data_IF_238354385978
#
_entry.id   IF_238354385978
#
_cell.length_a   1.000
_cell.length_b   1.000
_cell.length_c   1.000
_cell.angle_alpha   90.00
_cell.angle_beta   90.00
_cell.angle_gamma   90.00
#
_symmetry.space_group_name_H-M   'P 1'
#
loop_
_entity.id
_entity.type
_entity.pdbx_description
1 polymer ?
#
# COMPACT_ATOMS: atom_id res chain seq x y z
N UNK A 1 -15.24 9.56 -23.24
CA UNK A 1 -15.12 8.39 -23.31
C UNK A 1 -14.74 8.11 -21.89
N UNK A 2 -15.19 8.32 -20.64
CA UNK A 2 -14.34 7.93 -19.34
C UNK A 2 -14.52 6.47 -18.88
N UNK A 3 -13.52 5.78 -19.26
CA UNK A 3 -13.16 4.84 -18.92
C UNK A 3 -12.95 4.55 -17.17
N UNK A 4 -13.53 3.35 -16.62
CA UNK A 4 -13.44 3.25 -15.03
C UNK A 4 -12.23 3.53 -14.31
N UNK A 5 -12.42 4.61 -13.59
CA UNK A 5 -11.76 5.42 -12.50
C UNK A 5 -11.95 5.16 -11.36
N UNK A 6 -10.93 5.39 -10.49
CA UNK A 6 -11.16 5.12 -9.29
C UNK A 6 -11.99 5.98 -8.36
N UNK A 7 -12.87 5.04 -7.20
CA UNK A 7 -13.77 6.17 -6.31
C UNK A 7 -12.86 7.18 -5.34
N UNK A 8 -13.01 7.87 -5.68
CA UNK A 8 -11.94 9.29 -4.92
C UNK A 8 -12.81 9.82 -3.87
N UNK A 9 -13.91 9.28 -3.76
CA UNK A 9 -14.83 9.76 -2.47
C UNK A 9 -14.13 8.67 -1.05
N UNK A 10 -14.50 7.76 -1.63
CA UNK A 10 -14.21 6.19 -1.09
C UNK A 10 -12.72 6.54 -0.75
N UNK A 11 -11.71 7.11 -1.43
CA UNK A 11 -10.51 7.48 -0.74
C UNK A 11 -10.15 8.68 0.15
N UNK A 12 -11.44 9.69 -0.24
CA UNK A 12 -11.45 10.66 0.48
C UNK A 12 -11.83 10.37 2.13
N UNK A 13 -12.84 9.50 1.74
CA UNK A 13 -12.83 8.74 3.25
C UNK A 13 -12.04 8.09 4.15
N UNK A 14 -11.01 7.59 3.13
CA UNK A 14 -9.73 6.17 4.38
C UNK A 14 -8.70 6.99 4.84
N UNK A 15 -8.04 8.46 4.18
CA UNK A 15 -7.55 9.17 4.28
C UNK A 15 -7.91 10.90 4.47
N UNK A 16 -9.06 10.72 5.64
CA UNK A 16 -9.19 12.47 5.80
C UNK A 16 -8.46 12.69 6.94
N UNK A 17 -8.56 13.82 7.04
CA UNK A 17 -7.28 14.50 7.34
C UNK A 17 -7.33 15.02 9.50
N UNK A 18 -8.66 13.84 9.79
CA UNK A 18 -8.91 14.02 11.13
C UNK A 18 -8.07 13.01 11.87
N UNK A 19 -7.83 13.08 12.98
CA UNK A 19 -6.88 12.20 14.07
C UNK A 19 -7.86 10.50 13.94
N UNK A 20 -8.96 10.62 13.56
CA UNK A 20 -9.20 9.19 14.03
C UNK A 20 -8.36 8.00 12.91
N UNK A 21 -8.84 7.02 13.46
CA UNK A 21 -7.96 5.85 12.83
C UNK A 21 -9.18 5.67 11.35
N UNK A 22 -8.51 5.16 9.82
CA UNK A 22 -9.44 4.93 8.69
C UNK A 22 -10.30 3.60 9.56
N UNK A 23 -11.64 3.80 9.17
CA UNK A 23 -12.58 2.90 9.20
C UNK A 23 -11.80 1.31 8.26
N UNK A 24 -11.74 -0.12 9.08
CA UNK A 24 -11.53 -1.25 8.63
C UNK A 24 -12.60 -1.36 7.28
N UNK A 25 -13.37 -1.28 7.10
CA UNK A 25 -14.37 -1.70 5.44
C UNK A 25 -14.14 -0.55 4.47
N UNK A 26 -13.39 0.27 4.40
CA UNK A 26 -12.65 1.42 3.73
C UNK A 26 -11.54 0.59 2.99
N UNK A 27 -10.76 -0.09 3.61
CA UNK A 27 -9.49 -1.05 3.02
C UNK A 27 -9.74 -1.85 2.15
N UNK A 28 -10.99 -3.03 2.92
CA UNK A 28 -11.80 -4.19 2.15
C UNK A 28 -12.39 -3.44 0.84
N UNK A 29 -13.19 -2.24 1.00
CA UNK A 29 -13.72 -2.00 0.17
C UNK A 29 -13.27 -1.18 -1.54
N UNK A 30 -11.83 -0.50 -0.87
CA UNK A 30 -11.13 -0.12 -1.90
C UNK A 30 -10.38 -1.45 -2.75
N UNK A 31 -9.97 -2.41 -1.49
CA UNK A 31 -9.53 -3.58 -2.11
C UNK A 31 -9.99 -4.31 -3.44
N UNK A 32 -11.37 -4.30 -3.21
CA UNK A 32 -12.86 -4.96 -4.04
C UNK A 32 -12.68 -3.95 -4.91
N UNK A 33 -12.73 -2.74 -5.00
CA UNK A 33 -12.86 -1.60 -6.16
C UNK A 33 -11.85 -1.71 -7.19
N UNK A 34 -10.78 -2.21 -6.73
CA UNK A 34 -9.24 -1.95 -7.61
C UNK A 34 -9.66 -3.05 -7.97
N UNK A 35 -9.65 -4.24 -7.53
CA UNK A 35 -9.95 -5.91 -8.02
C UNK A 35 -10.98 -5.99 -9.26
N UNK A 36 -11.85 -5.19 -9.06
CA UNK A 36 -13.03 -4.99 -10.17
C UNK A 36 -12.57 -4.80 -11.84
N UNK A 37 -11.55 -4.00 -11.97
CA UNK A 37 -11.20 -3.48 -12.85
C UNK A 37 -9.77 -3.09 -13.16
N UNK A 38 -8.42 -3.70 -12.53
CA UNK A 38 -7.20 -3.42 -11.91
C UNK A 38 -6.25 -2.88 -12.92
N UNK A 39 -6.52 -3.03 -14.45
CA UNK A 39 -5.91 -2.59 -15.22
C UNK A 39 -6.21 -0.95 -15.54
N UNK A 40 -7.38 -0.70 -15.24
CA UNK A 40 -8.02 0.59 -15.00
C UNK A 40 -7.87 1.65 -14.15
N UNK A 41 -8.39 0.96 -12.91
CA UNK A 41 -8.08 1.76 -11.39
C UNK A 41 -7.48 1.57 -10.84
N UNK A 42 -6.67 0.47 -10.84
CA UNK A 42 -5.09 0.84 -10.17
C UNK A 42 -3.98 1.96 -10.68
N UNK A 43 -3.78 1.99 -11.88
CA UNK A 43 -3.12 4.03 -12.01
C UNK A 43 -3.74 4.53 -11.38
N UNK A 44 -5.40 4.79 -11.63
CA UNK A 44 -6.01 5.92 -11.20
C UNK A 44 -6.04 6.30 -9.98
N UNK A 45 -6.16 4.90 -9.37
CA UNK A 45 -5.76 4.97 -7.69
C UNK A 45 -4.93 5.71 -7.56
N UNK A 46 -3.58 4.97 -7.54
CA UNK A 46 -2.04 5.14 -7.35
C UNK A 46 -2.12 6.26 -7.52
N UNK A 47 -2.06 7.04 -8.73
CA UNK A 47 -2.01 8.93 -9.33
C UNK A 47 -2.97 9.29 -8.12
N UNK A 48 -3.75 9.07 -7.86
CA UNK A 48 -4.71 10.30 -6.76
C UNK A 48 -4.44 10.01 -5.25
N UNK A 49 -4.00 8.98 -5.05
CA UNK A 49 -3.24 8.80 -3.91
C UNK A 49 -2.24 9.79 -3.55
N UNK A 50 -1.04 9.40 -4.79
CA UNK A 50 0.19 9.91 -4.30
C UNK A 50 0.40 12.08 -4.97
N UNK A 51 -0.49 12.15 -5.81
CA UNK A 51 0.07 13.48 -6.57
C UNK A 51 -1.51 14.38 -6.12
N UNK A 52 -2.43 13.52 -5.18
CA UNK A 52 -3.62 14.62 -4.46
C UNK A 52 -3.69 14.76 -3.02
N UNK A 53 -3.77 13.45 -2.87
CA UNK A 53 -3.57 13.34 -1.04
C UNK A 53 -2.73 12.84 -0.29
N UNK A 54 -0.89 12.53 -0.81
CA UNK A 54 0.10 12.63 -0.35
C UNK A 54 0.54 13.81 -0.15
N UNK A 55 0.30 14.19 -1.23
CA UNK A 55 0.99 16.34 -1.26
C UNK A 55 0.39 16.81 -0.23
N UNK A 56 -0.71 16.71 0.25
CA UNK A 56 -1.93 17.64 1.38
C UNK A 56 -0.49 17.76 2.40
N UNK A 57 -0.61 19.19 2.85
CA UNK A 57 0.01 19.23 3.93
C UNK A 57 -0.45 18.87 5.54
N UNK A 58 -1.42 17.56 6.19
CA UNK A 58 -2.06 17.26 6.91
C UNK A 58 -1.02 15.99 7.32
N UNK A 59 -0.63 16.12 8.28
CA UNK A 59 0.00 14.49 8.80
C UNK A 59 -0.46 13.37 8.58
N UNK A 60 -1.83 13.69 9.76
CA UNK A 60 -2.90 12.65 9.55
C UNK A 60 -2.69 12.29 8.18
N UNK A 61 -3.16 12.78 6.98
CA UNK A 61 -3.75 12.18 5.39
C UNK A 61 -2.32 11.74 4.79
N UNK A 62 -0.79 12.47 5.18
CA UNK A 62 0.29 11.59 4.85
C UNK A 62 -0.05 10.15 5.43
N UNK A 63 0.02 10.51 6.74
CA UNK A 63 -0.03 8.99 7.51
C UNK A 63 -0.88 7.69 6.84
N UNK A 64 -2.33 8.16 6.69
CA UNK A 64 -3.00 7.55 6.31
C UNK A 64 -3.15 7.23 5.15
N UNK A 65 -2.28 7.75 4.06
CA UNK A 65 -2.30 7.36 2.55
C UNK A 65 -1.61 6.66 2.48
N UNK A 66 -0.08 6.21 3.56
CA UNK A 66 1.04 5.71 3.25
C UNK A 66 0.79 4.27 3.79
N UNK A 67 -0.16 4.12 4.92
CA UNK A 67 -0.70 2.92 5.89
C UNK A 67 -1.44 2.24 4.62
N UNK A 68 -2.21 2.79 3.90
CA UNK A 68 -3.56 2.37 2.54
C UNK A 68 -3.08 1.85 1.89
N UNK A 69 -2.04 2.73 1.09
CA UNK A 69 -1.11 2.02 0.07
C UNK A 69 -0.43 0.45 0.73
N UNK A 70 0.58 0.28 1.57
CA UNK A 70 1.06 -0.63 1.98
C UNK A 70 -0.12 -1.58 2.53
N UNK A 71 -1.22 -1.04 3.11
CA UNK A 71 -2.01 -2.47 2.92
C UNK A 71 -3.05 -3.10 1.94
N UNK A 72 -2.63 -2.19 0.89
CA UNK A 72 -3.38 -2.60 -0.75
C UNK A 72 -2.56 -3.51 -1.14
N UNK A 73 -1.44 -3.06 -0.60
CA UNK A 73 0.10 -3.78 -1.73
C UNK A 73 -0.25 -5.05 -1.36
N UNK A 74 -0.24 -5.31 0.08
CA UNK A 74 -0.04 -6.71 0.83
C UNK A 74 -1.34 -7.35 0.56
N UNK A 75 -2.43 -6.83 0.40
CA UNK A 75 -3.72 -7.71 0.89
C UNK A 75 -4.36 -7.81 -1.11
N UNK A 76 -3.89 -6.49 -2.01
CA UNK A 76 -4.39 -6.89 -3.24
C UNK A 76 -3.70 -8.57 -3.54
N UNK A 77 -4.51 -9.21 -4.43
CA UNK A 77 -4.03 -10.58 -5.05
C UNK A 77 -3.26 -9.97 -6.16
N UNK A 78 -3.85 -9.27 -7.24
CA UNK A 78 -3.21 -9.20 -8.64
C UNK A 78 -1.80 -7.91 -8.15
N UNK A 79 -0.88 -7.89 -8.90
CA UNK A 79 0.16 -7.39 -8.76
C UNK A 79 -0.17 -6.23 -9.49
N UNK A 80 -1.03 -5.62 -10.25
CA UNK A 80 -0.98 -4.17 -11.07
C UNK A 80 -1.13 -3.16 -9.78
N UNK A 81 -1.83 -3.28 -9.07
CA UNK A 81 -2.01 -1.69 -8.23
C UNK A 81 0.04 -1.72 -7.78
N UNK A 82 0.54 -2.89 -7.13
CA UNK A 82 2.04 -2.58 -7.08
C UNK A 82 2.96 -1.87 -8.08
N UNK A 83 2.69 -2.52 -9.50
CA UNK A 83 3.35 -2.03 -10.33
C UNK A 83 2.73 -0.67 -10.29
N UNK A 84 1.67 0.12 -10.14
CA UNK A 84 1.34 1.40 -10.33
C UNK A 84 1.91 2.60 -9.19
N UNK A 85 1.81 1.93 -8.10
CA UNK A 85 2.79 2.40 -7.04
C UNK A 85 4.73 2.28 -7.55
N UNK A 86 5.28 2.16 -8.26
CA UNK A 86 6.48 1.64 -8.44
C UNK A 86 6.80 3.43 -8.80
N UNK A 87 6.09 3.76 -10.00
CA UNK A 87 6.77 5.05 -10.61
C UNK A 87 7.06 6.33 -9.06
N UNK A 88 6.20 6.46 -8.30
CA UNK A 88 5.72 6.74 -6.39
C UNK A 88 6.80 6.66 -5.72
N UNK A 89 7.98 5.90 -6.24
CA UNK A 89 8.77 5.34 -5.17
C UNK A 89 10.00 6.23 -4.42
N UNK A 90 9.83 7.35 -5.33
CA UNK A 90 10.93 8.80 -5.23
C UNK A 90 10.09 9.29 -4.26
N UNK A 91 8.79 9.71 -4.29
CA UNK A 91 8.02 10.57 -3.45
C UNK A 91 7.49 9.87 -2.09
N UNK A 92 7.32 8.50 -1.98
CA UNK A 92 7.43 7.91 -0.82
C UNK A 92 8.35 7.86 -0.07
N UNK A 93 9.48 7.77 -0.48
CA UNK A 93 10.96 7.50 -0.02
C UNK A 93 11.21 9.08 0.79
N UNK A 94 11.08 10.06 0.23
CA UNK A 94 10.85 11.78 0.73
C UNK A 94 10.16 11.91 2.34
N UNK A 95 9.74 10.74 2.34
CA UNK A 95 8.87 10.81 3.57
C UNK A 95 9.54 10.04 4.98
N UNK A 96 10.39 9.43 4.23
CA UNK A 96 10.63 8.47 5.59
C UNK A 96 11.58 9.55 6.33
N UNK A 97 12.00 11.28 6.04
CA UNK A 97 12.69 12.03 6.90
C UNK A 97 11.03 13.53 7.01
N UNK A 98 10.62 12.83 7.12
CA UNK A 98 9.31 13.92 7.33
C UNK A 98 9.46 14.35 8.15
N UNK A 99 9.42 15.75 8.66
CA UNK A 99 9.26 16.99 9.76
C UNK A 99 8.33 17.72 9.16
N UNK A 100 7.55 17.78 9.96
CA UNK A 100 6.04 18.47 10.22
C UNK A 100 5.78 19.12 11.50
N UNK A 101 5.06 20.06 11.76
CA UNK A 101 4.84 20.88 13.27
C UNK A 101 4.44 19.49 14.04
N UNK A 102 5.67 19.87 14.72
CA UNK A 102 5.22 18.71 16.07
C UNK A 102 3.84 19.54 16.72
N UNK A 103 2.40 18.23 17.21
CA UNK A 103 1.45 18.40 17.75
C UNK A 103 1.70 18.77 19.78
N UNK A 104 1.27 19.99 19.71
CA UNK A 104 1.20 20.64 21.28
C UNK A 104 1.27 19.53 22.50
N UNK A 105 0.50 18.30 22.21
CA UNK A 105 0.22 17.25 23.13
C UNK A 105 1.22 16.05 23.04
N UNK A 106 1.57 15.84 21.80
CA UNK A 106 1.68 14.14 21.34
C UNK A 106 3.37 14.62 21.14
N UNK A 107 3.53 15.69 20.66
CA UNK A 107 4.98 16.10 19.96
C UNK A 107 5.18 15.61 18.75
N UNK A 108 6.54 14.97 17.93
CA UNK A 108 6.39 14.19 16.94
C UNK A 108 6.12 13.30 16.94
N UNK A 109 5.27 12.24 17.78
CA UNK A 109 4.72 11.15 17.45
C UNK A 109 3.99 10.83 16.42
N UNK A 110 3.53 11.43 15.64
CA UNK A 110 2.67 11.71 14.46
C UNK A 110 3.16 11.83 13.21
N UNK A 111 4.67 13.00 12.98
CA UNK A 111 5.70 12.81 12.01
C UNK A 111 6.01 11.45 12.26
N UNK A 112 6.63 10.63 13.19
CA UNK A 112 7.43 9.17 13.00
C UNK A 112 6.64 8.57 12.60
N UNK A 113 5.06 8.23 12.77
CA UNK A 113 4.03 7.44 12.11
C UNK A 113 4.43 7.97 10.52
N UNK A 114 4.66 9.00 10.10
CA UNK A 114 4.81 9.04 9.25
C UNK A 114 5.69 8.33 8.43
N UNK A 115 6.96 8.79 9.31
CA UNK A 115 8.28 8.14 8.77
C UNK A 115 8.65 6.96 8.62
N UNK A 116 8.11 5.97 9.72
CA UNK A 116 7.86 4.43 9.87
C UNK A 116 7.15 4.03 8.86
N UNK A 117 5.76 4.63 8.45
CA UNK A 117 4.61 4.29 7.34
C UNK A 117 5.33 3.89 5.81
N UNK A 118 5.98 5.07 5.28
CA UNK A 118 7.27 5.45 4.69
C UNK A 118 8.08 4.62 3.97
N UNK A 119 8.49 3.49 5.22
CA UNK A 119 9.38 2.50 5.02
C UNK A 119 8.57 1.50 5.08
N UNK A 120 7.48 0.98 5.85
CA UNK A 120 6.54 -0.39 5.40
C UNK A 120 5.97 -0.21 3.92
N UNK A 121 5.77 1.30 3.35
CA UNK A 121 4.63 1.43 2.27
C UNK A 121 5.71 1.07 0.56
N UNK A 122 7.62 1.51 0.87
CA UNK A 122 8.34 1.27 0.26
C UNK A 122 8.46 0.23 0.06
N UNK A 123 8.43 -0.88 1.11
CA UNK A 123 9.03 -1.84 1.37
C UNK A 123 7.26 -2.71 0.69
N UNK A 124 6.47 -2.21 0.39
CA UNK A 124 5.36 -3.11 0.16
C UNK A 124 4.77 -3.56 -1.03
N UNK A 125 5.50 -1.70 -1.98
CA UNK A 125 5.27 -1.64 -3.09
C UNK A 125 6.44 -2.22 -3.88
N UNK A 126 7.47 -3.13 -3.53
CA UNK A 126 7.96 -4.25 -4.13
C UNK A 126 8.11 -5.24 -3.71
N UNK A 127 6.52 -5.49 -2.76
CA UNK A 127 7.07 -7.16 -1.98
C UNK A 127 6.73 -8.13 -3.08
N UNK A 128 5.87 -7.53 -4.15
CA UNK A 128 5.64 -8.99 -5.41
C UNK A 128 6.47 -9.04 -6.59
N UNK A 129 7.51 -8.45 -6.11
CA UNK A 129 8.89 -8.61 -6.69
C UNK A 129 9.41 -10.34 -6.25
N UNK A 130 9.02 -10.25 -5.30
CA UNK A 130 9.55 -11.68 -4.41
C UNK A 130 8.66 -12.78 -4.35
N UNK A 131 7.57 -12.66 -5.20
CA UNK A 131 6.96 -13.38 -5.11
C UNK A 131 7.23 -14.06 -6.29
N UNK A 132 6.82 -13.42 -7.77
CA UNK A 132 7.18 -14.23 -8.72
C UNK A 132 8.56 -14.73 -9.02
N UNK A 133 9.71 -14.79 -7.79
CA UNK A 133 10.90 -15.14 -7.64
C UNK A 133 10.77 -16.22 -7.33
N UNK A 134 9.77 -17.10 -6.85
CA UNK A 134 9.50 -18.19 -6.30
C UNK A 134 8.36 -19.16 -7.06
N UNK A 135 8.06 -19.09 -8.17
CA UNK A 135 7.37 -19.49 -9.36
C UNK A 135 8.00 -20.59 -9.93
N UNK A 136 8.93 -21.43 -9.68
CA UNK A 136 10.18 -21.95 -10.58
C UNK A 136 10.45 -23.51 -9.72
N UNK A 137 9.38 -24.26 -9.35
CA UNK A 137 9.79 -25.45 -8.65
C UNK A 137 8.92 -26.19 -8.37
N UNK A 138 7.90 -27.00 -9.24
CA UNK A 138 7.24 -28.07 -8.84
C UNK A 138 7.99 -29.29 -8.00
N UNK A 139 7.67 -29.11 -6.47
CA UNK A 139 8.38 -30.23 -5.59
C UNK A 139 7.23 -31.14 -5.89
N UNK A 140 7.48 -31.99 -6.74
CA UNK A 140 6.55 -33.93 -6.51
C UNK A 140 7.67 -33.96 -5.30
N UNK A 141 6.03 -34.44 -4.12
CA UNK A 141 6.92 -35.28 -3.36
C UNK A 141 7.13 -36.74 -4.22
N UNK A 142 8.48 -37.03 -3.80
CA UNK A 142 9.42 -38.54 -4.00
C UNK A 142 9.24 -38.76 -2.34
N UNK A 143 8.66 -39.32 -1.41
CA UNK A 143 8.88 -40.23 0.08
C UNK A 143 9.47 -41.42 -0.81
N UNK A 144 10.62 -41.46 -0.58
CA UNK A 144 11.41 -43.14 -0.79
C UNK A 144 12.07 -43.83 0.56
N UNK A 145 11.20 -44.10 1.00
CA UNK A 145 11.82 -44.29 2.96
C UNK A 145 11.29 -46.24 2.11
N UNK A 146 13.27 -46.54 1.78
CA UNK A 146 13.28 -48.03 1.88
C UNK A 146 14.58 -47.98 2.51
N UNK A 147 14.99 -48.64 3.12
CA UNK A 147 14.72 -50.01 3.91
C UNK A 147 16.31 -50.23 4.91
N UNK A 148 16.16 -50.42 6.25
CA UNK A 148 17.14 -51.24 7.16
C UNK A 148 17.67 -53.05 6.52
N UNK A 149 18.70 -53.06 6.08
CA UNK A 149 19.23 -54.54 6.69
C UNK A 149 20.28 -54.41 6.99
N UNK A 150 20.18 -54.78 8.26
CA UNK A 150 21.88 -55.79 9.02
C UNK A 150 23.10 -55.32 8.32
#
# INVERSE_FOLDING_TARGET
MGGPSCDRSLINKATSSDSSPTPGYLYNDLRMHIKSNPMAIAPSAAKYLFESRLSRPSVHTKFKVLKLVETLCLTCSEPQFNRSCMPYASMIRDHSTFSGKPDPVRGDAENARVREWAGKCIAAVYADVKVQGRNGGGAQSRIEGIGSNR
#
